data_IF_340306129674
#
_entry.id   IF_340306129674
#
_cell.length_a   1.000
_cell.length_b   1.000
_cell.length_c   1.000
_cell.angle_alpha   90.00
_cell.angle_beta   90.00
_cell.angle_gamma   90.00
#
_symmetry.space_group_name_H-M   'P 1'
#
loop_
_entity.id
_entity.type
_entity.pdbx_description
1 polymer ?
#
# COMPACT_ATOMS: atom_id res chain seq x y z
N UNK A 1 -11.59 -51.62 -22.06
CA UNK A 1 -10.34 -50.48 -21.64
C UNK A 1 -10.31 -50.03 -20.17
N UNK A 2 -9.05 -50.62 -19.31
CA UNK A 2 -8.99 -50.16 -18.03
C UNK A 2 -8.76 -48.56 -17.64
N UNK A 3 -9.56 -48.12 -17.25
CA UNK A 3 -9.58 -46.47 -17.01
C UNK A 3 -7.93 -46.44 -15.61
N UNK A 4 -7.33 -46.34 -15.77
CA UNK A 4 -5.77 -46.26 -14.67
C UNK A 4 -6.79 -45.23 -13.55
N UNK A 5 -5.90 -45.69 -12.79
CA UNK A 5 -6.14 -45.23 -10.99
C UNK A 5 -5.55 -43.62 -11.34
N UNK A 6 -5.49 -42.75 -12.22
CA UNK A 6 -5.12 -41.66 -12.82
C UNK A 6 -6.54 -40.06 -12.55
N UNK A 7 -7.07 -40.43 -12.95
CA UNK A 7 -8.90 -39.57 -12.84
C UNK A 7 -8.94 -39.24 -11.66
N UNK A 8 -9.13 -40.17 -10.33
CA UNK A 8 -9.77 -39.75 -8.83
C UNK A 8 -8.64 -39.01 -8.10
N UNK A 9 -7.66 -38.77 -8.61
CA UNK A 9 -6.42 -37.49 -8.01
C UNK A 9 -6.70 -36.45 -8.82
N UNK A 10 -6.77 -35.96 -9.91
CA UNK A 10 -7.30 -35.06 -10.57
C UNK A 10 -8.64 -34.53 -9.94
N UNK A 11 -9.70 -34.63 -9.77
CA UNK A 11 -11.07 -34.39 -8.87
C UNK A 11 -10.89 -34.16 -8.08
N UNK A 12 -10.09 -34.55 -6.90
CA UNK A 12 -9.70 -34.27 -5.59
C UNK A 12 -8.69 -33.03 -5.49
N UNK A 13 -7.87 -32.79 -6.54
CA UNK A 13 -6.95 -31.74 -6.16
C UNK A 13 -8.00 -30.18 -6.93
N UNK A 14 -8.91 -30.45 -7.96
CA UNK A 14 -9.74 -29.58 -8.40
C UNK A 14 -10.86 -29.04 -7.26
N UNK A 15 -11.13 -29.83 -6.43
CA UNK A 15 -12.34 -29.79 -5.73
C UNK A 15 -11.75 -28.74 -3.77
N UNK A 16 -10.36 -29.20 -4.06
CA UNK A 16 -9.21 -28.00 -2.97
C UNK A 16 -9.02 -26.83 -3.09
N UNK A 17 -8.60 -26.30 -4.82
CA UNK A 17 -8.72 -25.35 -5.07
C UNK A 17 -10.15 -24.60 -4.90
N UNK A 18 -10.89 -25.27 -5.36
CA UNK A 18 -12.29 -24.38 -5.03
C UNK A 18 -12.61 -24.15 -3.82
N UNK A 19 -12.21 -24.61 -2.74
CA UNK A 19 -12.62 -24.97 -1.78
C UNK A 19 -11.71 -23.32 -0.40
N UNK A 20 -10.52 -23.19 -1.13
CA UNK A 20 -9.71 -22.10 -0.60
C UNK A 20 -9.99 -20.81 -1.73
N UNK A 21 -10.56 -20.73 -2.57
CA UNK A 21 -11.40 -19.33 -3.82
C UNK A 21 -12.38 -18.73 -2.70
N UNK A 22 -13.20 -19.65 -1.59
CA UNK A 22 -14.06 -19.62 -0.92
C UNK A 22 -14.39 -18.52 0.21
N UNK A 23 -12.70 -19.01 0.76
CA UNK A 23 -12.30 -18.19 2.21
C UNK A 23 -12.06 -16.84 2.14
N UNK A 24 -11.52 -16.51 0.69
CA UNK A 24 -11.29 -14.89 0.64
C UNK A 24 -12.61 -14.18 0.18
N UNK A 25 -13.79 -14.32 1.45
CA UNK A 25 -14.68 -13.05 0.78
C UNK A 25 -14.27 -11.70 2.17
N UNK A 26 -13.57 -11.20 1.21
CA UNK A 26 -12.87 -10.02 1.06
C UNK A 26 -14.33 -9.29 1.44
N UNK A 27 -14.35 -8.61 3.03
CA UNK A 27 -15.61 -7.98 3.70
C UNK A 27 -15.88 -7.02 2.59
N UNK A 28 -16.63 -6.68 1.54
CA UNK A 28 -16.88 -5.11 0.79
C UNK A 28 -17.53 -3.96 1.84
N UNK A 29 -16.57 -2.93 2.24
CA UNK A 29 -17.18 -1.71 2.51
C UNK A 29 -18.12 -1.65 2.68
N UNK A 30 -18.85 -1.27 3.70
CA UNK A 30 -20.27 -0.90 4.18
C UNK A 30 -19.87 0.55 3.58
N UNK A 31 -21.22 0.99 2.99
CA UNK A 31 -21.85 2.66 2.03
C UNK A 31 -21.41 3.91 3.19
N UNK A 32 -22.05 3.30 4.56
CA UNK A 32 -22.27 4.28 5.75
C UNK A 32 -20.62 4.65 6.06
N UNK A 33 -20.29 3.42 6.69
CA UNK A 33 -19.16 4.03 6.69
C UNK A 33 -17.91 4.07 6.16
N UNK A 34 -17.56 3.83 4.34
CA UNK A 34 -16.69 4.66 3.33
C UNK A 34 -17.50 6.20 3.75
N UNK A 35 -18.53 6.78 3.62
CA UNK A 35 -19.31 7.78 3.86
C UNK A 35 -18.38 8.39 5.53
N UNK A 36 -18.85 8.19 6.74
CA UNK A 36 -18.16 8.44 7.99
C UNK A 36 -16.71 8.41 7.81
N UNK A 37 -16.01 7.79 7.42
CA UNK A 37 -14.31 7.97 7.39
C UNK A 37 -14.00 8.82 6.29
N UNK A 38 -14.73 9.45 4.86
CA UNK A 38 -14.39 10.50 4.45
C UNK A 38 -15.17 11.48 4.96
N UNK A 39 -16.07 11.53 5.75
CA UNK A 39 -16.09 13.03 6.56
C UNK A 39 -15.01 13.21 7.15
N UNK A 40 -15.42 12.45 8.31
CA UNK A 40 -14.44 12.33 9.89
C UNK A 40 -12.72 12.69 9.07
N UNK A 41 -12.09 12.04 7.51
CA UNK A 41 -11.11 12.09 7.26
C UNK A 41 -11.03 13.82 7.02
N UNK A 42 -12.02 14.43 6.30
CA UNK A 42 -11.77 16.00 5.93
C UNK A 42 -11.80 16.67 6.90
N UNK A 43 -12.31 16.21 8.19
CA UNK A 43 -12.05 17.40 9.50
C UNK A 43 -10.41 17.26 10.21
N UNK A 44 -10.20 15.94 9.79
CA UNK A 44 -8.86 15.75 10.49
C UNK A 44 -8.34 16.50 9.25
N UNK A 45 -8.48 16.39 8.58
CA UNK A 45 -7.46 17.08 7.21
C UNK A 45 -7.61 18.76 7.43
N UNK A 46 -8.72 19.32 7.56
CA UNK A 46 -8.88 20.91 8.26
C UNK A 46 -7.88 21.06 9.36
N UNK A 47 -7.88 20.04 10.34
CA UNK A 47 -7.11 20.09 11.68
C UNK A 47 -5.83 20.04 11.39
N UNK A 48 -4.99 19.59 10.40
CA UNK A 48 -3.60 19.14 9.73
C UNK A 48 -3.36 20.87 9.28
N UNK A 49 -4.08 20.67 7.89
CA UNK A 49 -4.18 22.31 7.88
C UNK A 49 -3.96 23.37 8.88
N UNK A 50 -4.90 23.42 9.83
CA UNK A 50 -4.76 24.63 10.57
C UNK A 50 -2.63 24.34 11.64
N UNK A 51 -2.69 23.24 11.85
CA UNK A 51 -1.46 22.87 12.67
C UNK A 51 -0.23 22.52 11.83
N UNK A 52 -0.72 23.63 10.27
CA UNK A 52 0.53 23.19 8.96
C UNK A 52 1.11 21.88 8.80
N UNK A 53 0.64 20.78 8.89
CA UNK A 53 0.54 19.35 8.47
C UNK A 53 0.15 19.23 7.09
N UNK A 54 0.85 20.02 6.02
CA UNK A 54 0.55 19.93 4.75
C UNK A 54 0.19 18.49 4.23
N UNK A 55 1.07 17.90 4.08
CA UNK A 55 1.67 16.23 3.62
C UNK A 55 0.58 15.18 4.30
N UNK A 56 -0.02 15.29 5.64
CA UNK A 56 -0.74 14.77 6.06
C UNK A 56 -2.45 14.87 5.75
N UNK A 57 -2.78 16.47 5.99
CA UNK A 57 -3.72 16.67 5.03
C UNK A 57 -3.79 16.17 3.93
N UNK A 58 -2.76 16.01 2.77
CA UNK A 58 -3.18 15.81 1.49
C UNK A 58 -3.45 14.53 1.42
N UNK A 59 -2.74 13.68 2.13
CA UNK A 59 -3.20 12.42 2.22
C UNK A 59 -4.45 11.72 2.42
N UNK A 60 -5.21 12.47 3.34
CA UNK A 60 -6.38 12.56 3.58
C UNK A 60 -7.48 12.95 2.44
N UNK A 61 -7.16 14.33 2.34
CA UNK A 61 -7.70 14.69 1.01
C UNK A 61 -7.79 14.04 -0.58
N UNK A 62 -6.60 13.24 -1.07
CA UNK A 62 -6.31 12.86 -1.45
C UNK A 62 -7.39 11.14 -1.76
N UNK A 63 -7.48 10.56 -0.39
CA UNK A 63 -8.20 9.49 -0.15
C UNK A 63 -9.54 9.78 -0.82
N UNK A 64 -10.14 11.42 0.42
CA UNK A 64 -11.29 11.29 0.24
C UNK A 64 -12.11 11.71 -1.41
N UNK A 65 -10.85 12.47 -2.51
CA UNK A 65 -11.33 12.94 -3.43
C UNK A 65 -11.54 11.71 -4.81
N UNK A 66 -10.85 10.60 -4.46
CA UNK A 66 -11.14 9.64 -5.10
C UNK A 66 -12.78 9.00 -4.79
N UNK A 67 -12.94 9.18 -4.18
CA UNK A 67 -14.70 8.98 -3.90
C UNK A 67 -15.48 9.94 -4.13
N UNK A 68 -15.26 10.94 -3.80
CA UNK A 68 -16.05 12.27 -3.67
C UNK A 68 -15.56 13.35 -5.08
N UNK A 69 -14.99 13.28 -6.10
CA UNK A 69 -14.38 14.14 -6.70
C UNK A 69 -14.68 15.65 -6.76
N UNK A 70 -16.02 15.59 -7.02
CA UNK A 70 -17.18 16.74 -6.90
C UNK A 70 -17.39 17.25 -5.51
N UNK A 71 -16.98 17.21 -4.39
CA UNK A 71 -17.15 17.30 -3.14
C UNK A 71 -16.92 18.75 -3.23
N UNK A 72 -17.60 19.95 -2.63
CA UNK A 72 -17.08 21.19 -2.62
C UNK A 72 -15.86 21.28 -1.50
N UNK A 73 -16.67 20.68 -0.45
CA UNK A 73 -15.71 20.72 0.99
C UNK A 73 -13.79 19.84 0.49
N UNK A 74 -13.89 18.87 0.42
CA UNK A 74 -12.78 18.57 -0.10
C UNK A 74 -11.92 19.29 -1.08
N UNK A 75 -12.41 19.72 -2.26
CA UNK A 75 -11.77 21.12 -2.90
C UNK A 75 -11.32 21.96 -2.59
N UNK A 76 -12.14 22.87 -1.50
CA UNK A 76 -11.95 24.02 -0.73
C UNK A 76 -10.56 23.71 -0.01
N UNK A 77 -10.70 22.51 1.16
CA UNK A 77 -9.36 21.87 1.39
C UNK A 77 -8.33 22.10 0.82
N UNK A 78 -8.44 21.33 -0.65
CA UNK A 78 -7.34 21.37 -1.77
C UNK A 78 -6.96 22.38 -1.90
N UNK A 79 -7.45 23.33 -2.40
CA UNK A 79 -7.36 24.53 -2.60
C UNK A 79 -6.52 25.38 -1.66
N UNK A 80 -6.63 25.13 -0.62
CA UNK A 80 -5.84 25.21 1.26
C UNK A 80 -4.46 25.27 0.91
N UNK A 81 -3.92 23.81 0.36
CA UNK A 81 -2.60 23.18 0.00
C UNK A 81 -1.66 23.83 -0.54
N UNK A 82 -0.37 24.06 0.01
CA UNK A 82 0.50 24.89 -0.94
C UNK A 82 0.82 23.64 -1.71
N UNK A 83 1.35 24.58 -3.36
CA UNK A 83 1.45 23.88 -4.44
C UNK A 83 1.66 22.73 -4.32
N UNK A 84 3.31 22.28 -3.87
CA UNK A 84 4.01 20.99 -3.48
C UNK A 84 3.18 19.83 -3.12
N UNK A 85 2.38 20.22 -2.16
CA UNK A 85 1.52 18.81 -2.13
C UNK A 85 -0.24 18.93 -2.73
N UNK A 86 -0.58 20.09 -3.40
CA UNK A 86 -2.33 19.64 -4.88
C UNK A 86 -0.97 19.10 -5.41
N UNK A 87 0.09 19.11 -5.91
CA UNK A 87 0.25 18.01 -6.99
C UNK A 87 0.23 16.19 -6.61
N UNK A 88 0.81 16.32 -5.23
CA UNK A 88 0.76 15.03 -4.13
C UNK A 88 -0.82 14.70 -4.33
N UNK A 89 -1.52 15.34 -4.54
CA UNK A 89 -3.22 14.81 -4.19
C UNK A 89 -3.11 14.70 -5.51
N UNK A 90 -2.72 15.39 -6.88
CA UNK A 90 -3.30 14.59 -7.79
C UNK A 90 -2.52 13.95 -8.79
N UNK A 91 -1.17 13.41 -9.01
CA UNK A 91 -0.51 12.62 -9.54
C UNK A 91 -0.34 11.22 -9.08
N UNK A 92 -0.22 10.47 -10.51
CA UNK A 92 -0.16 9.14 -10.05
C UNK A 92 1.55 9.03 -9.81
N UNK A 93 1.99 8.72 -8.97
CA UNK A 93 3.70 8.05 -8.89
C UNK A 93 3.78 7.12 -10.08
N UNK A 94 5.03 7.15 -10.54
CA UNK A 94 5.40 6.89 -11.78
C UNK A 94 6.69 6.17 -11.22
N UNK A 95 7.50 6.24 -10.44
CA UNK A 95 8.19 5.64 -9.38
C UNK A 95 7.96 4.43 -8.61
N UNK A 96 6.36 4.29 -9.08
CA UNK A 96 5.57 2.86 -8.61
C UNK A 96 5.86 2.93 -6.85
N UNK A 97 5.83 1.93 -6.02
CA UNK A 97 5.94 1.55 -4.60
C UNK A 97 7.42 2.68 -4.33
N UNK A 98 8.51 2.44 -5.04
CA UNK A 98 9.79 2.93 -4.51
C UNK A 98 9.77 4.06 -3.93
N UNK A 99 8.81 5.16 -4.28
CA UNK A 99 8.60 6.41 -3.65
C UNK A 99 7.85 6.07 -2.36
N UNK A 100 8.72 6.96 -1.33
CA UNK A 100 8.29 7.10 0.41
C UNK A 100 6.75 7.94 0.39
N UNK A 101 5.59 7.55 0.93
CA UNK A 101 5.32 8.82 1.66
C UNK A 101 5.84 9.41 2.98
N UNK A 102 6.40 10.55 2.29
CA UNK A 102 7.00 11.08 3.46
C UNK A 102 7.19 12.33 3.35
N UNK A 103 7.01 13.22 4.32
CA UNK A 103 7.67 14.46 4.06
C UNK A 103 8.91 14.85 4.42
N UNK A 104 9.84 15.88 3.96
CA UNK A 104 10.56 16.69 3.70
C UNK A 104 10.20 17.16 5.15
N UNK A 105 11.74 16.82 5.99
CA UNK A 105 12.26 17.34 7.33
C UNK A 105 13.46 17.75 7.25
N UNK A 106 13.76 19.12 7.82
CA UNK A 106 15.06 19.74 7.94
C UNK A 106 16.15 19.34 9.12
N UNK A 107 17.06 18.04 8.86
CA UNK A 107 17.19 17.64 10.04
C UNK A 107 18.94 18.82 10.04
N UNK A 108 19.14 18.60 11.08
CA UNK A 108 20.54 19.36 11.34
C UNK A 108 21.88 18.82 11.14
N UNK A 109 23.19 19.20 10.52
CA UNK A 109 24.15 18.66 9.69
C UNK A 109 24.28 17.20 10.37
N UNK A 110 24.91 17.83 11.81
CA UNK A 110 24.67 16.00 13.02
C UNK A 110 24.23 14.75 12.52
N UNK A 111 22.91 15.13 12.23
CA UNK A 111 22.08 14.57 12.23
C UNK A 111 21.86 13.78 10.54
N UNK A 112 22.59 14.43 9.61
CA UNK A 112 22.75 14.16 8.47
C UNK A 112 24.23 13.26 8.46
N UNK A 113 24.94 13.73 8.98
CA UNK A 113 26.36 13.15 9.60
C UNK A 113 26.07 11.84 9.81
N UNK A 114 25.27 11.44 10.89
CA UNK A 114 24.85 10.31 11.68
C UNK A 114 24.39 9.12 10.90
N UNK A 115 23.16 9.97 10.27
CA UNK A 115 22.09 8.74 9.10
C UNK A 115 22.56 8.43 7.63
N UNK A 116 23.72 9.62 7.42
CA UNK A 116 24.48 9.32 6.03
C UNK A 116 24.80 7.46 6.03
N UNK A 117 25.52 6.79 6.63
CA UNK A 117 25.91 5.45 6.50
C UNK A 117 24.84 4.45 6.74
N UNK A 118 24.02 4.89 7.96
CA UNK A 118 22.39 3.59 7.91
C UNK A 118 21.69 4.01 6.57
N UNK A 119 21.42 5.29 6.60
CA UNK A 119 20.70 5.54 5.24
C UNK A 119 20.99 4.45 4.09
N UNK A 120 22.22 4.98 3.43
CA UNK A 120 22.90 3.99 2.79
C UNK A 120 23.20 2.68 2.42
N UNK A 121 23.30 1.99 3.70
CA UNK A 121 23.01 0.80 3.83
C UNK A 121 21.75 0.04 3.73
N UNK A 122 20.35 0.90 4.03
CA UNK A 122 19.22 0.71 3.65
C UNK A 122 18.94 0.74 2.36
N UNK A 123 19.46 1.42 1.71
CA UNK A 123 18.84 1.54 0.44
C UNK A 123 19.85 0.41 -0.40
N UNK A 124 21.23 0.07 -0.28
CA UNK A 124 21.65 -1.12 -0.90
C UNK A 124 20.95 -2.32 -0.24
N UNK A 125 20.38 -2.56 0.52
CA UNK A 125 19.21 -3.00 1.14
C UNK A 125 17.94 -3.47 0.63
N UNK A 126 17.64 -2.48 0.00
CA UNK A 126 16.12 -2.20 -0.71
C UNK A 126 16.28 -2.48 -2.54
N UNK A 127 17.67 -2.47 -2.34
CA UNK A 127 18.16 -2.93 -4.38
C UNK A 127 17.69 -4.37 -4.29
N UNK A 128 17.42 -5.40 -3.63
CA UNK A 128 17.16 -6.79 -3.56
C UNK A 128 16.15 -7.09 -2.93
N UNK A 129 15.54 -7.95 -3.71
CA UNK A 129 13.97 -8.86 -2.77
C UNK A 129 14.68 -10.09 -3.03
N UNK A 130 14.44 -11.06 -2.30
CA UNK A 130 14.61 -12.72 -1.95
C UNK A 130 13.35 -12.82 -0.85
N UNK A 131 12.53 -13.84 -1.90
CA UNK A 131 11.33 -14.73 -1.31
C UNK A 131 11.56 -16.11 -1.85
N UNK A 132 10.95 -17.10 -0.64
CA UNK A 132 10.63 -18.06 -0.64
C UNK A 132 9.12 -18.53 -1.03
N UNK A 133 8.61 -19.25 -1.77
CA UNK A 133 7.00 -19.54 -1.93
C UNK A 133 6.84 -21.34 -1.27
N UNK A 134 5.70 -20.93 -0.83
CA UNK A 134 5.13 -22.44 -0.05
C UNK A 134 3.58 -22.06 -0.87
N UNK A 135 3.21 -23.09 -1.62
CA UNK A 135 1.77 -23.51 -1.50
C UNK A 135 1.46 -23.66 -3.09
N UNK A 136 0.46 -24.33 -3.61
CA UNK A 136 0.11 -24.91 -5.17
C UNK A 136 0.50 -23.76 -6.08
N UNK A 137 1.77 -24.14 -7.11
CA UNK A 137 1.72 -23.04 -8.11
C UNK A 137 3.28 -24.16 -8.99
N UNK A 138 2.83 -23.90 -10.22
CA UNK A 138 3.55 -24.21 -11.46
C UNK A 138 4.15 -23.26 -12.35
N UNK A 139 5.22 -23.14 -13.01
CA UNK A 139 5.69 -22.49 -13.90
C UNK A 139 6.82 -21.42 -13.55
N UNK A 140 7.19 -20.66 -14.73
CA UNK A 140 8.17 -19.63 -14.48
C UNK A 140 8.11 -18.19 -15.22
N UNK A 141 8.73 -17.24 -14.09
CA UNK A 141 8.87 -15.66 -15.10
C UNK A 141 9.72 -15.61 -14.59
N UNK A 142 10.03 -14.90 -15.54
CA UNK A 142 11.41 -14.01 -15.97
C UNK A 142 11.44 -12.93 -16.20
N UNK A 143 11.72 -11.59 -15.63
CA UNK A 143 11.25 -10.27 -16.67
C UNK A 143 12.65 -9.53 -16.32
N UNK A 144 12.88 -8.56 -17.43
CA UNK A 144 13.48 -7.62 -17.06
C UNK A 144 13.52 -6.05 -16.73
N UNK A 145 11.92 -5.79 -17.54
CA UNK A 145 10.98 -4.79 -16.25
C UNK A 145 9.63 -5.77 -16.51
N UNK A 146 8.56 -5.02 -15.98
CA UNK A 146 7.06 -5.71 -15.77
C UNK A 146 6.51 -5.49 -17.15
N UNK A 147 7.43 -4.62 -17.98
CA UNK A 147 6.71 -4.23 -19.40
C UNK A 147 7.61 -5.05 -20.49
N UNK A 148 8.66 -5.73 -19.77
CA UNK A 148 9.35 -7.18 -20.92
C UNK A 148 9.70 -8.28 -20.06
N UNK A 149 8.67 -9.06 -20.04
CA UNK A 149 8.93 -10.58 -19.64
C UNK A 149 8.58 -11.57 -20.22
N UNK A 150 8.83 -12.71 -19.48
CA UNK A 150 8.63 -14.43 -20.38
C UNK A 150 8.15 -14.70 -19.01
N UNK A 151 6.96 -15.17 -19.02
CA UNK A 151 5.49 -15.44 -18.10
C UNK A 151 5.19 -16.78 -18.23
N UNK A 152 4.72 -17.91 -17.74
CA UNK A 152 3.76 -18.77 -18.05
C UNK A 152 4.10 -19.44 -16.19
N UNK A 153 2.88 -18.66 -15.65
CA UNK A 153 2.83 -18.97 -13.92
C UNK A 153 1.73 -18.85 -13.72
N UNK A 154 1.30 -19.60 -12.91
CA UNK A 154 -0.21 -19.74 -11.90
C UNK A 154 0.38 -20.15 -10.42
N UNK A 155 -0.30 -19.80 -9.92
CA UNK A 155 0.18 -20.00 -7.92
C UNK A 155 -0.57 -19.76 -6.94
N UNK A 156 -1.27 -20.16 -5.70
CA UNK A 156 -1.77 -19.23 -4.83
C UNK A 156 -0.26 -20.04 -3.81
N UNK A 157 0.01 -18.72 -2.71
CA UNK A 157 1.75 -19.19 -2.39
C UNK A 157 1.16 -18.08 -1.07
N UNK A 158 1.82 -18.40 -0.26
CA UNK A 158 2.70 -17.67 1.11
C UNK A 158 4.25 -17.50 1.02
N UNK A 159 4.44 -16.30 0.42
CA UNK A 159 6.03 -16.14 0.73
C UNK A 159 6.40 -15.45 1.72
N UNK A 160 7.62 -15.98 1.88
CA UNK A 160 8.48 -15.36 3.56
C UNK A 160 9.52 -14.94 2.44
N UNK A 161 10.26 -13.79 3.24
CA UNK A 161 11.28 -13.14 2.86
C UNK A 161 11.59 -11.93 2.39
N UNK A 162 12.61 -11.35 1.69
CA UNK A 162 13.08 -9.92 2.31
C UNK A 162 12.22 -9.16 1.18
N UNK A 163 11.22 -8.46 1.38
CA UNK A 163 10.26 -7.73 0.09
C UNK A 163 10.89 -6.32 -0.17
N UNK A 164 10.90 -5.23 -1.05
CA UNK A 164 10.87 -4.40 -1.47
C UNK A 164 10.73 -3.23 0.23
N UNK A 165 11.40 -2.15 0.24
CA UNK A 165 11.34 -1.23 1.69
C UNK A 165 11.60 -1.62 2.93
N UNK A 166 12.38 -2.52 3.00
CA UNK A 166 12.76 -3.26 4.42
C UNK A 166 11.69 -3.68 5.10
N UNK A 167 10.82 -4.63 4.00
CA UNK A 167 9.88 -5.44 4.52
C UNK A 167 10.28 -7.34 4.58
N UNK A 168 10.61 -7.25 5.79
CA UNK A 168 10.96 -8.71 5.99
C UNK A 168 9.04 -8.99 6.43
N UNK A 169 8.67 -10.02 6.21
CA UNK A 169 7.23 -11.18 6.31
C UNK A 169 7.08 -11.76 5.81
N UNK A 170 5.58 -11.54 4.93
CA UNK A 170 5.14 -12.62 4.80
C UNK A 170 4.24 -12.00 3.54
N UNK A 171 3.65 -12.44 2.54
CA UNK A 171 3.04 -12.14 1.61
C UNK A 171 2.13 -13.32 0.79
N UNK A 172 0.97 -13.28 1.04
CA UNK A 172 0.04 -14.48 0.36
C UNK A 172 -0.38 -13.70 -1.51
N UNK A 173 0.01 -14.89 -1.67
CA UNK A 173 -0.34 -14.34 -3.56
C UNK A 173 -1.17 -15.36 -4.25
N UNK A 174 -2.24 -15.13 -4.96
CA UNK A 174 -3.13 -15.57 -6.25
C UNK A 174 -2.47 -14.84 -7.34
N UNK A 175 -2.29 -15.47 -8.27
CA UNK A 175 -1.51 -15.19 -9.41
C UNK A 175 -1.42 -16.08 -10.54
N UNK A 176 -2.28 -15.81 -11.80
CA UNK A 176 -1.89 -16.30 -13.21
C UNK A 176 -1.26 -15.40 -14.29
N UNK A 177 -0.02 -15.78 -14.80
CA UNK A 177 0.31 -14.54 -15.40
C UNK A 177 0.86 -15.56 -16.87
N UNK A 178 0.74 -15.60 -18.11
CA UNK A 178 1.06 -15.92 -19.50
C UNK A 178 0.85 -15.11 -20.24
N UNK A 179 2.64 -14.68 -21.15
CA UNK A 179 2.95 -14.23 -22.15
C UNK A 179 4.07 -13.84 -22.15
N UNK A 180 4.32 -12.63 -23.66
CA UNK A 180 5.47 -12.77 -23.70
C UNK A 180 5.72 -11.11 -24.20
N UNK A 181 6.90 -10.33 -23.45
CA UNK A 181 7.22 -9.23 -23.77
C UNK A 181 6.29 -7.71 -23.16
N UNK A 182 5.58 -6.88 -24.11
CA UNK A 182 4.26 -6.29 -22.98
C UNK A 182 3.12 -6.86 -23.47
N UNK A 183 3.07 -8.16 -23.53
CA UNK A 183 1.87 -8.41 -24.11
C UNK A 183 1.53 -9.98 -23.22
N UNK A 184 1.20 -9.77 -21.62
CA UNK A 184 1.10 -10.34 -20.26
C UNK A 184 0.21 -9.94 -20.02
N UNK A 185 -0.85 -10.89 -19.82
CA UNK A 185 -2.24 -10.33 -18.87
C UNK A 185 -2.11 -10.92 -17.76
N UNK A 186 -2.22 -10.27 -16.73
CA UNK A 186 -2.13 -10.51 -14.88
C UNK A 186 -3.29 -10.79 -14.35
N UNK A 187 -3.39 -12.08 -13.58
CA UNK A 187 -4.24 -11.94 -12.87
C UNK A 187 -3.96 -11.78 -11.36
N UNK A 188 -3.84 -11.16 -10.38
CA UNK A 188 -3.22 -10.87 -9.18
C UNK A 188 -4.07 -10.43 -7.81
N UNK A 189 -4.62 -11.61 -7.11
CA UNK A 189 -4.71 -10.65 -5.52
C UNK A 189 -3.54 -11.33 -4.42
N UNK A 190 -3.74 -10.66 -3.83
CA UNK A 190 -2.43 -10.70 -2.67
C UNK A 190 -2.46 -9.75 -1.32
N UNK A 191 -1.95 -10.24 -0.39
CA UNK A 191 -2.01 -9.45 0.89
C UNK A 191 -0.55 -9.62 1.00
N UNK A 192 0.14 -8.85 2.01
CA UNK A 192 1.38 -8.54 2.64
C UNK A 192 1.19 -7.90 4.31
N UNK A 193 1.90 -8.56 4.89
CA UNK A 193 2.66 -8.29 6.42
C UNK A 193 3.65 -8.48 6.59
N UNK A 194 4.25 -7.59 7.23
CA UNK A 194 5.83 -7.45 8.22
C UNK A 194 6.18 -5.99 8.65
N UNK A 195 7.36 -5.70 8.91
CA UNK A 195 7.85 -4.66 9.55
C UNK A 195 7.57 -3.42 8.67
N UNK A 196 7.35 -3.36 7.19
CA UNK A 196 7.31 -2.43 6.56
C UNK A 196 5.93 -1.67 6.29
N UNK A 197 5.01 -2.22 5.91
CA UNK A 197 3.64 -2.05 5.34
C UNK A 197 2.96 -3.13 5.43
N UNK A 198 1.19 -2.63 5.74
CA UNK A 198 0.15 -3.59 4.75
C UNK A 198 -0.37 -3.65 3.99
N UNK A 199 -0.30 -4.47 2.98
CA UNK A 199 -1.38 -4.22 1.70
C UNK A 199 -1.75 -5.30 1.28
N UNK A 200 -3.05 -5.01 0.42
CA UNK A 200 -3.83 -5.49 0.08
C UNK A 200 -3.68 -5.17 -1.60
N UNK A 201 -4.07 -5.81 -2.70
CA UNK A 201 -4.39 -5.66 -3.81
C UNK A 201 -5.00 -6.70 -4.35
N UNK A 202 -5.35 -6.27 -5.76
CA UNK A 202 -6.11 -7.34 -6.14
C UNK A 202 -6.75 -6.50 -7.99
N UNK A 203 -6.26 -6.95 -8.99
CA UNK A 203 -6.35 -6.89 -9.78
C UNK A 203 -6.26 -7.69 -11.38
N UNK A 204 -7.18 -7.27 -12.90
CA UNK A 204 -6.43 -7.72 -14.14
C UNK A 204 -6.14 -6.71 -14.57
N UNK A 205 -4.96 -6.90 -15.30
CA UNK A 205 -3.86 -5.65 -16.00
C UNK A 205 -3.48 -5.97 -17.33
N UNK A 206 -3.10 -5.69 -18.19
CA UNK A 206 -2.16 -5.81 -18.58
C UNK A 206 -0.67 -4.32 -18.30
N UNK A 207 0.45 -4.82 -18.28
CA UNK A 207 1.79 -3.94 -17.63
C UNK A 207 1.71 -2.64 -18.38
N UNK A 208 1.63 -1.77 -17.28
CA UNK A 208 1.57 -0.54 -17.47
C UNK A 208 2.10 0.69 -15.90
N UNK A 209 3.22 1.16 -16.29
CA UNK A 209 4.14 1.43 -15.15
C UNK A 209 2.98 2.64 -14.63
N UNK A 210 1.49 3.04 -14.96
CA UNK A 210 0.24 3.95 -14.57
C UNK A 210 -0.59 3.16 -13.95
N UNK A 211 -0.26 1.67 -13.46
CA UNK A 211 -1.24 0.81 -13.21
C UNK A 211 -1.01 0.66 -11.26
N UNK A 212 -2.46 0.94 -10.74
CA UNK A 212 -2.20 0.60 -9.30
C UNK A 212 -1.29 -0.30 -8.64
N UNK A 213 -1.52 -1.53 -9.20
CA UNK A 213 -0.82 -2.77 -9.04
C UNK A 213 0.99 -2.36 -8.60
N UNK A 214 1.50 -1.25 -10.12
CA UNK A 214 2.52 -0.95 -10.33
C UNK A 214 3.48 0.06 -9.20
N UNK A 215 2.13 0.95 -8.31
CA UNK A 215 2.37 1.89 -7.68
C UNK A 215 2.45 1.77 -5.90
N UNK A 216 1.73 0.58 -5.87
CA UNK A 216 1.50 0.63 -4.29
C UNK A 216 1.94 -1.49 -4.01
N UNK A 217 2.48 -2.30 -4.96
CA UNK A 217 2.37 -3.55 -4.77
C UNK A 217 3.72 -4.52 -5.36
N UNK A 218 4.20 -4.28 -6.51
CA UNK A 218 5.14 -4.26 -7.18
C UNK A 218 5.74 -3.38 -7.89
N UNK A 219 7.24 -2.94 -8.39
CA UNK A 219 8.47 -2.92 -8.70
C UNK A 219 7.87 -2.56 -10.06
N UNK A 220 7.48 -1.94 -10.74
CA UNK A 220 7.42 -2.06 -12.54
C UNK A 220 8.83 -2.35 -12.97
N UNK A 221 9.73 -1.46 -12.16
CA UNK A 221 10.58 -1.17 -13.20
C UNK A 221 11.84 -2.39 -12.89
N UNK A 222 11.74 -2.95 -11.98
CA UNK A 222 12.79 -4.55 -11.32
C UNK A 222 13.02 -5.28 -12.59
N UNK A 223 14.13 -5.89 -12.77
CA UNK A 223 14.49 -7.39 -13.08
C UNK A 223 14.55 -8.54 -11.74
N UNK A 224 13.73 -9.31 -12.66
CA UNK A 224 13.58 -10.71 -11.71
C UNK A 224 13.35 -11.85 -12.43
N UNK A 225 13.23 -12.91 -11.61
CA UNK A 225 12.76 -14.23 -12.02
C UNK A 225 11.83 -14.91 -10.82
N UNK A 226 11.19 -15.71 -11.10
CA UNK A 226 9.72 -16.48 -10.39
C UNK A 226 9.59 -17.85 -10.75
N UNK A 227 10.17 -18.90 -9.67
CA UNK A 227 9.98 -19.96 -10.07
C UNK A 227 9.05 -20.81 -9.38
N UNK A 228 8.07 -22.09 -9.76
CA UNK A 228 7.16 -22.64 -8.51
C UNK A 228 6.52 -24.11 -9.61
N UNK A 229 7.83 -24.94 -8.59
CA UNK A 229 7.56 -26.47 -8.74
C UNK A 229 6.47 -27.14 -7.61
N UNK A 230 4.54 -27.01 -7.82
CA UNK A 230 4.22 -27.97 -7.14
C UNK A 230 3.95 -26.82 -5.61
N UNK A 231 4.75 -27.20 -4.99
CA UNK A 231 4.55 -26.72 -3.45
C UNK A 231 5.39 -25.49 -2.97
N UNK A 232 6.69 -25.82 -3.86
CA UNK A 232 7.51 -25.01 -3.67
C UNK A 232 8.24 -23.86 -4.35
N UNK A 233 8.42 -22.81 -4.17
CA UNK A 233 9.13 -21.77 -5.33
C UNK A 233 9.70 -21.03 -4.69
N UNK A 234 10.64 -19.74 -5.58
CA UNK A 234 11.46 -19.18 -5.16
C UNK A 234 11.06 -17.91 -6.38
N UNK A 235 11.25 -16.47 -5.46
CA UNK A 235 11.12 -15.71 -6.05
C UNK A 235 12.69 -14.52 -6.12
N UNK A 236 13.08 -13.71 -6.85
CA UNK A 236 14.24 -12.70 -6.65
C UNK A 236 14.34 -11.64 -7.60
N UNK A 237 13.88 -10.64 -7.21
CA UNK A 237 14.39 -9.36 -7.61
C UNK A 237 15.34 -8.13 -7.63
N UNK A 238 15.75 -7.65 -8.81
CA UNK A 238 16.70 -6.55 -8.59
C UNK A 238 15.69 -5.12 -8.62
N UNK A 239 16.40 -3.84 -7.64
CA UNK A 239 15.07 -2.99 -7.73
C UNK A 239 16.01 -1.77 -8.60
N UNK A 240 16.12 -1.02 -10.05
CA UNK A 240 17.15 -0.48 -10.12
C UNK A 240 16.58 0.70 -10.10
N UNK A 241 15.22 1.36 -9.46
CA UNK A 241 15.01 2.47 -9.38
C UNK A 241 16.03 2.72 -7.74
N UNK A 242 16.27 1.74 -6.93
CA UNK A 242 16.64 2.16 -5.65
C UNK A 242 17.78 2.01 -5.85
N UNK A 243 18.64 0.87 -6.68
CA UNK A 243 20.27 1.02 -7.48
C UNK A 243 20.18 2.51 -7.83
N UNK A 244 19.60 3.21 -8.53
CA UNK A 244 19.75 4.79 -8.64
C UNK A 244 19.66 5.55 -7.82
N UNK A 245 18.80 5.45 -6.64
CA UNK A 245 19.00 6.01 -5.46
C UNK A 245 19.77 6.16 -4.21
N UNK A 246 20.18 4.63 -4.37
CA UNK A 246 21.57 4.36 -3.89
C UNK A 246 23.06 4.85 -4.04
N UNK A 247 23.04 4.75 -5.63
CA UNK A 247 23.88 5.70 -6.58
C UNK A 247 24.06 7.21 -6.10
N UNK A 248 22.68 7.78 -6.83
CA UNK A 248 22.58 9.08 -6.33
C UNK A 248 22.79 9.64 -4.56
N UNK A 249 22.53 9.07 -3.79
CA UNK A 249 22.33 9.30 -2.25
C UNK A 249 24.27 8.69 -1.62
N UNK A 250 24.95 8.30 -2.30
CA UNK A 250 26.78 8.61 -2.45
C UNK A 250 26.84 9.98 -2.73
N UNK A 251 26.30 10.96 -3.45
CA UNK A 251 26.54 12.40 -3.74
C UNK A 251 25.63 12.98 -2.98
N UNK A 252 25.05 12.60 -1.88
CA UNK A 252 24.09 13.38 -0.84
C UNK A 252 22.93 13.48 -2.02
N UNK A 253 22.63 12.80 -3.52
CA UNK A 253 21.15 13.16 -3.52
C UNK A 253 19.54 12.10 -3.12
N UNK A 254 18.61 12.20 -2.53
CA UNK A 254 17.57 11.31 -2.39
C UNK A 254 16.42 11.40 -3.32
N UNK A 255 16.55 10.60 -4.23
CA UNK A 255 15.38 10.42 -5.44
C UNK A 255 13.97 10.12 -4.91
N UNK A 256 14.12 9.18 -4.19
CA UNK A 256 13.15 8.89 -3.58
C UNK A 256 12.38 9.05 -2.27
N UNK A 257 13.00 10.27 -1.60
CA UNK A 257 12.58 10.69 -0.32
C UNK A 257 12.29 9.51 0.16
N UNK A 258 13.17 8.88 1.18
CA UNK A 258 13.40 7.54 1.97
C UNK A 258 14.88 7.91 2.60
N UNK A 259 15.47 8.79 2.44
CA UNK A 259 16.36 9.32 3.57
C UNK A 259 15.52 9.38 5.05
N UNK A 260 15.93 8.37 6.18
CA UNK A 260 15.94 9.36 7.42
C UNK A 260 16.44 10.63 7.62
N UNK A 261 17.49 10.97 7.38
CA UNK A 261 18.29 12.45 7.57
C UNK A 261 17.27 13.28 6.70
N UNK A 262 16.37 12.97 5.88
CA UNK A 262 15.97 14.18 4.96
C UNK A 262 14.67 14.13 5.32
N UNK A 263 13.72 13.47 5.12
CA UNK A 263 12.44 13.07 5.72
C UNK A 263 11.76 12.01 6.70
N UNK A 264 10.88 12.65 7.19
CA UNK A 264 9.76 11.81 8.05
C UNK A 264 8.89 11.27 7.83
N UNK A 265 8.19 10.03 8.53
CA UNK A 265 7.28 9.20 8.10
C UNK A 265 5.90 10.21 8.41
N UNK A 266 4.83 10.10 7.89
CA UNK A 266 3.57 10.79 7.97
C UNK A 266 2.96 10.59 9.51
N UNK A 267 2.33 11.58 9.92
CA UNK A 267 2.18 11.39 11.57
C UNK A 267 0.63 11.14 11.90
N UNK A 268 0.31 9.75 11.31
CA UNK A 268 -1.34 9.03 10.53
C UNK A 268 -1.63 8.45 12.12
N UNK A 269 -2.77 8.70 13.07
CA UNK A 269 -2.95 7.87 14.21
C UNK A 269 -3.52 6.06 13.45
N UNK A 270 -3.52 5.25 14.14
CA UNK A 270 -4.23 4.23 13.73
C UNK A 270 -5.29 4.23 13.11
N UNK A 271 -6.35 5.00 14.11
CA UNK A 271 -7.70 5.40 13.64
C UNK A 271 -7.70 6.27 11.72
N UNK A 272 -6.66 7.09 11.58
CA UNK A 272 -6.92 7.66 10.52
C UNK A 272 -5.90 6.37 9.48
N UNK A 273 -5.22 6.21 9.81
CA UNK A 273 -4.75 4.96 8.68
C UNK A 273 -5.84 3.85 8.41
N UNK A 274 -6.77 3.37 9.28
CA UNK A 274 -7.95 2.80 9.13
C UNK A 274 -8.82 3.43 8.18
N UNK A 275 -9.13 5.04 8.22
CA UNK A 275 -10.47 5.11 7.88
C UNK A 275 -9.45 5.27 5.75
N UNK A 276 -8.06 5.63 6.29
CA UNK A 276 -7.27 5.67 4.54
C UNK A 276 -7.47 4.09 3.94
N UNK A 277 -7.43 3.57 4.67
CA UNK A 277 -7.18 1.95 4.51
C UNK A 277 -8.76 1.83 4.11
N UNK A 278 -10.01 2.08 4.40
CA UNK A 278 -11.27 2.11 3.94
C UNK A 278 -11.54 2.50 2.61
N UNK A 279 -11.30 3.66 2.56
CA UNK A 279 -10.98 5.01 1.41
C UNK A 279 -10.30 4.40 0.18
N UNK A 280 -9.26 4.06 0.37
CA UNK A 280 -8.41 3.03 -0.56
C UNK A 280 -9.30 2.15 -1.03
N UNK A 281 -9.39 0.92 -0.31
CA UNK A 281 -9.96 0.02 -0.09
C UNK A 281 -11.49 -0.06 -1.02
N UNK A 282 -12.24 0.86 -0.91
CA UNK A 282 -13.35 1.28 -1.50
C UNK A 282 -13.34 2.23 -3.14
N UNK A 283 -12.49 2.55 -2.93
CA UNK A 283 -11.57 3.06 -4.18
C UNK A 283 -11.31 2.03 -5.46
N UNK A 284 -10.72 0.87 -4.73
CA UNK A 284 -10.04 -0.56 -5.14
C UNK A 284 -11.43 -1.19 -5.90
N UNK A 285 -12.02 -1.41 -4.45
CA UNK A 285 -13.10 -2.62 -4.77
C UNK A 285 -14.56 -2.48 -5.49
N UNK A 286 -14.85 -1.20 -5.14
CA UNK A 286 -15.88 -0.77 -5.61
C UNK A 286 -16.25 -0.40 -7.19
N UNK A 287 -17.35 -1.03 -7.70
CA UNK A 287 -17.32 -0.54 -9.26
C UNK A 287 -17.74 0.79 -8.91
N UNK A 288 -17.54 1.61 -10.62
CA UNK A 288 -18.09 3.13 -10.63
C UNK A 288 -19.71 3.26 -10.55
N UNK A 289 -20.58 2.36 -10.36
CA UNK A 289 -21.56 2.32 -10.05
C UNK A 289 -21.97 2.79 -8.77
N UNK A 290 -21.32 2.32 -7.57
CA UNK A 290 -21.90 2.00 -6.19
C UNK A 290 -20.95 3.26 -5.95
N UNK A 291 -19.67 3.41 -6.26
CA UNK A 291 -19.21 4.85 -5.92
C UNK A 291 -20.56 5.98 -6.00
N UNK A 292 -21.21 6.00 -7.25
CA UNK A 292 -22.09 7.12 -7.71
C UNK A 292 -23.40 6.72 -6.34
N UNK A 293 -23.70 5.24 -6.13
CA UNK A 293 -24.96 4.94 -5.66
C UNK A 293 -24.29 5.87 -3.94
N UNK A 294 -22.80 5.68 -3.69
CA UNK A 294 -22.73 6.52 -2.36
C UNK A 294 -22.99 7.58 -2.49
N UNK A 295 -22.95 8.37 -3.38
CA UNK A 295 -22.72 9.76 -3.83
C UNK A 295 -23.90 10.31 -3.60
N UNK A 296 -24.62 9.71 -4.14
CA UNK A 296 -26.37 9.58 -4.34
C UNK A 296 -26.94 10.06 -2.87
N UNK A 297 -26.71 8.66 -2.26
CA UNK A 297 -27.43 8.72 -0.76
C UNK A 297 -26.34 9.39 0.42
N UNK A 298 -25.22 9.63 0.25
CA UNK A 298 -24.56 10.53 0.56
C UNK A 298 -23.88 11.59 0.13
N UNK A 299 -24.74 12.98 -0.08
CA UNK A 299 -24.08 13.78 -1.16
C UNK A 299 -23.60 14.99 -0.40
N UNK A 300 -23.81 15.45 1.24
CA UNK A 300 -22.79 15.93 1.55
C UNK A 300 -21.94 15.74 3.49
N UNK A 301 -20.84 16.25 2.90
CA UNK A 301 -19.76 15.55 3.60
C UNK A 301 -19.68 17.09 5.00
N UNK A 302 -20.55 18.05 4.83
CA UNK A 302 -20.69 18.76 6.09
C UNK A 302 -20.89 18.08 7.14
N UNK A 303 -20.35 19.05 7.82
CA UNK A 303 -20.84 18.77 9.61
C UNK A 303 -21.92 18.79 10.11
N UNK A 304 -22.01 16.92 10.53
CA UNK A 304 -23.42 17.42 11.86
C UNK A 304 -22.79 17.94 13.25
N UNK A 305 -23.19 19.65 12.73
CA UNK A 305 -23.02 20.08 14.42
C UNK A 305 -21.68 20.22 14.93
N UNK A 306 -20.99 21.28 14.97
CA UNK A 306 -19.17 21.40 16.25
C UNK A 306 -19.79 20.47 17.33
N UNK A 307 -19.28 19.05 17.37
CA UNK A 307 -19.24 18.95 18.68
C UNK A 307 -18.18 19.31 19.30
N UNK A 308 -17.97 20.31 19.83
CA UNK A 308 -16.78 20.80 20.63
C UNK A 308 -15.91 20.07 21.53
N UNK A 309 -15.24 20.22 20.49
CA UNK A 309 -13.82 18.79 20.94
C UNK A 309 -13.04 19.30 22.05
N UNK A 310 -13.30 18.71 22.91
CA UNK A 310 -12.66 18.83 24.38
C UNK A 310 -11.10 18.77 24.02
N UNK A 311 -10.38 19.85 24.14
CA UNK A 311 -9.32 19.92 24.14
C UNK A 311 -8.49 18.45 25.14
N UNK A 312 -7.60 17.83 24.94
CA UNK A 312 -7.18 16.58 25.31
C UNK A 312 -6.18 16.40 26.86
N UNK A 313 -6.10 18.06 26.94
CA UNK A 313 -5.55 18.31 28.27
C UNK A 313 -6.11 18.14 29.87
N UNK A 314 -7.50 18.67 29.37
CA UNK A 314 -8.51 17.98 30.09
C UNK A 314 -8.49 16.88 31.46
N UNK A 315 -7.72 15.65 30.34
CA UNK A 315 -7.53 14.27 30.68
C UNK A 315 -6.64 13.74 31.76
N UNK A 316 -5.96 14.64 32.65
CA UNK A 316 -4.74 14.65 33.40
C UNK A 316 -6.11 14.29 34.64
N UNK A 317 -6.63 12.35 34.80
CA UNK A 317 -6.70 12.09 35.88
C UNK A 317 -6.40 12.15 37.21
N UNK A 318 -7.11 12.97 37.48
CA UNK A 318 -6.37 13.10 39.55
C UNK A 318 -6.92 11.22 39.73
N UNK A 319 -5.43 10.88 39.95
CA UNK A 319 -5.13 9.83 40.51
C UNK A 319 -5.37 9.20 41.87
N UNK A 320 -6.41 8.36 42.23
CA UNK A 320 -7.27 8.16 43.97
C UNK A 320 -5.53 8.79 45.29
N UNK A 321 -6.08 9.49 45.41
CA UNK A 321 -5.02 10.08 46.80
C UNK A 321 -5.32 8.77 48.05
N UNK A 322 -3.96 7.72 47.60
CA UNK A 322 -4.27 7.11 48.61
C UNK A 322 -3.30 7.47 50.07
N UNK A 323 -3.97 8.22 50.93
CA UNK A 323 -4.21 8.46 51.76
C UNK A 323 -4.99 8.19 53.03
N UNK A 324 -5.16 7.39 53.65
CA UNK A 324 -5.76 6.96 55.23
C UNK A 324 -4.95 6.06 55.45
N UNK A 325 -4.05 7.08 56.75
CA UNK A 325 -3.31 6.19 57.82
C UNK A 325 -4.13 6.13 58.80
N UNK A 326 -4.04 5.08 59.43
CA UNK A 326 -4.32 5.02 61.28
C UNK A 326 -5.58 4.78 61.92
N UNK A 327 -6.58 3.67 61.88
CA UNK A 327 -6.58 3.34 63.40
C UNK A 327 -6.08 1.94 64.36
#
# INVERSE_FOLDING_TARGET
>A
MKTGPNISYFASASAFIFLIATFNCATVPRYDEVHTSAKSSLNDADVFLSQKKNAEAAELIRAVLKIYPENERAKALYEKLPPQYKEAVSEIYYLGPNRGKREAEESGLLAKFAWYLPDRILDFLDIFSVNVKVGPQFGVSAWVTRGFQVSLYAGNTVQLGWFQKRNLGYTEELSAEAGLGPIVPISISGRSMGTGNKDAYESFVFHSPRKKIYQNYRDYWGTGVKAGAVVAGLEAEVHWVEFFDFLAGIFTFDVLDDDMAKTRPLNITSEQERKLYLLNTADRILHPAEIREIRREFPDLKDSEKKEFLSPENQVEKGPDKNTKRR
#
